data_IF_809134274497
#
_entry.id   IF_809134274497
#
_cell.length_a   1.000
_cell.length_b   1.000
_cell.length_c   1.000
_cell.angle_alpha   90.00
_cell.angle_beta   90.00
_cell.angle_gamma   90.00
#
_symmetry.space_group_name_H-M   'P 1'
#
loop_
_entity.id
_entity.type
_entity.pdbx_description
1 polymer ?
#
# COMPACT_ATOMS: atom_id res chain seq x y z
N UNK A 1 -4.38 10.55 1.73
CA UNK A 1 -5.06 10.56 2.34
C UNK A 1 -6.62 10.26 1.39
N UNK A 2 -7.81 10.23 2.16
CA UNK A 2 -9.10 9.77 1.99
C UNK A 2 -9.82 10.70 0.88
N UNK A 3 -10.05 10.40 0.19
CA UNK A 3 -10.91 11.06 -1.03
C UNK A 3 -11.86 10.77 -2.03
N UNK A 4 -12.91 10.71 -2.36
CA UNK A 4 -13.82 9.86 -3.27
C UNK A 4 -13.96 8.66 -2.93
N UNK A 5 -14.05 7.98 -1.72
CA UNK A 5 -13.78 6.79 -1.03
C UNK A 5 -12.67 6.15 -1.94
N UNK A 6 -11.88 6.48 -1.83
CA UNK A 6 -10.36 5.76 -1.84
C UNK A 6 -8.91 6.58 -1.23
N UNK A 7 -8.23 5.78 -0.85
CA UNK A 7 -7.08 6.34 -0.09
C UNK A 7 -6.31 6.78 -1.36
N UNK A 8 -5.41 7.62 -1.46
CA UNK A 8 -4.22 8.53 -2.40
C UNK A 8 -3.08 8.82 -1.39
N UNK A 9 -1.87 8.67 -2.11
CA UNK A 9 -1.86 7.35 -3.05
C UNK A 9 -2.30 6.26 -2.39
N UNK A 10 -2.50 5.00 -3.64
CA UNK A 10 -2.59 3.91 -3.15
C UNK A 10 -1.71 2.98 -2.58
N UNK A 11 -0.64 3.39 -3.42
CA UNK A 11 1.32 2.89 -2.60
C UNK A 11 1.62 3.77 -2.27
N UNK A 12 2.34 3.89 -0.83
CA UNK A 12 3.23 4.80 -0.21
C UNK A 12 4.06 3.58 0.57
N UNK A 13 5.67 4.19 -0.38
CA UNK A 13 6.87 3.72 0.60
C UNK A 13 7.16 4.65 1.32
N UNK A 14 7.66 4.77 2.49
CA UNK A 14 8.18 5.59 3.71
C UNK A 14 9.27 4.83 4.42
N UNK A 15 10.17 5.33 5.29
CA UNK A 15 11.05 5.19 5.58
C UNK A 15 10.80 4.84 6.88
N UNK A 16 11.32 3.39 7.80
CA UNK A 16 11.29 2.82 9.30
C UNK A 16 11.26 3.86 10.38
N UNK A 17 10.01 4.59 11.07
CA UNK A 17 9.97 5.24 12.11
C UNK A 17 8.66 6.74 11.44
N UNK A 18 8.97 6.76 10.21
CA UNK A 18 8.47 8.26 9.84
C UNK A 18 6.28 7.81 9.81
N UNK A 19 6.31 9.44 10.52
CA UNK A 19 5.15 9.23 10.50
C UNK A 19 4.09 9.35 9.22
N UNK A 20 2.93 8.83 9.41
CA UNK A 20 2.20 8.57 7.79
C UNK A 20 0.42 9.60 8.65
N UNK A 21 0.01 10.50 7.88
CA UNK A 21 -1.30 11.14 8.51
C UNK A 21 -2.05 10.80 6.96
N UNK A 22 -3.28 10.47 8.05
CA UNK A 22 -4.46 9.96 7.19
C UNK A 22 -5.57 10.99 7.15
N UNK A 23 -5.46 12.15 6.49
CA UNK A 23 -6.72 13.36 6.55
C UNK A 23 -7.41 12.77 5.67
N UNK A 24 -8.74 13.31 5.89
CA UNK A 24 -10.67 12.76 5.54
C UNK A 24 -10.65 14.18 4.48
N UNK A 25 -10.82 14.03 3.27
CA UNK A 25 -11.00 15.26 2.80
C UNK A 25 -12.67 14.59 1.92
N UNK A 26 -13.59 13.78 2.85
CA UNK A 26 -14.58 13.40 2.18
C UNK A 26 -15.59 13.81 2.86
N UNK A 27 -16.69 14.21 2.58
CA UNK A 27 -17.69 14.78 3.32
C UNK A 27 -18.43 14.45 4.84
N UNK A 28 -17.87 12.82 4.59
CA UNK A 28 -18.76 11.72 5.33
C UNK A 28 -17.39 11.17 6.32
N UNK A 29 -18.03 10.35 7.24
CA UNK A 29 -16.85 9.50 8.32
C UNK A 29 -15.92 8.16 7.20
N UNK A 30 -14.84 8.30 7.87
CA UNK A 30 -13.77 7.19 7.45
C UNK A 30 -13.07 6.32 8.69
N UNK A 31 -12.89 5.13 8.44
CA UNK A 31 -11.84 4.64 9.10
C UNK A 31 -10.81 3.84 8.95
N UNK A 32 -9.40 4.15 9.08
CA UNK A 32 -8.42 3.64 8.50
C UNK A 32 -7.75 3.01 9.49
N UNK A 33 -7.74 1.17 9.25
CA UNK A 33 -6.99 0.00 9.73
C UNK A 33 -6.29 -0.94 9.63
N UNK A 34 -5.16 -1.36 9.97
CA UNK A 34 -4.16 -2.59 9.31
C UNK A 34 -4.58 -3.66 10.31
N UNK A 35 -4.40 -4.85 9.75
CA UNK A 35 -4.41 -6.15 10.95
C UNK A 35 -2.60 -6.98 10.29
N UNK A 36 -2.17 -5.89 9.24
CA UNK A 36 -0.59 -6.79 8.40
C UNK A 36 0.33 -6.66 9.60
N UNK A 37 1.36 -7.45 9.42
CA UNK A 37 2.13 -7.62 10.30
C UNK A 37 3.51 -6.38 10.10
N UNK A 38 3.39 -5.84 8.94
CA UNK A 38 4.17 -4.22 8.99
C UNK A 38 3.69 -2.86 10.01
N UNK A 39 2.68 -3.25 10.06
CA UNK A 39 1.84 -2.05 11.29
C UNK A 39 0.51 -2.62 11.47
N UNK A 40 0.21 -3.14 12.51
CA UNK A 40 -1.43 -3.31 13.15
C UNK A 40 -1.57 -2.11 14.00
N UNK A 41 -2.97 -1.37 13.24
CA UNK A 41 -3.68 -0.59 14.33
C UNK A 41 -4.89 -0.32 13.93
N UNK A 42 -5.89 0.14 14.24
CA UNK A 42 -7.13 1.33 14.40
C UNK A 42 -7.48 2.13 14.88
N UNK A 43 -7.40 3.15 14.13
CA UNK A 43 -7.37 4.73 14.02
C UNK A 43 -9.25 4.93 14.68
N UNK A 44 -9.92 4.11 14.00
CA UNK A 44 -11.42 4.62 14.67
C UNK A 44 -11.69 5.12 13.41
N UNK A 45 -13.32 5.29 13.91
CA UNK A 45 -13.99 6.45 13.01
C UNK A 45 -14.26 7.82 13.18
N UNK A 46 -13.72 8.56 11.85
CA UNK A 46 -13.39 9.77 11.99
C UNK A 46 -13.95 10.66 11.06
N UNK A 47 -14.45 12.05 11.18
CA UNK A 47 -15.30 12.95 10.29
C UNK A 47 -14.33 13.89 9.29
N UNK A 48 -15.21 14.30 8.34
CA UNK A 48 -14.61 15.51 7.34
C UNK A 48 -13.72 16.45 7.72
N UNK A 49 -12.60 16.75 7.23
CA UNK A 49 -11.82 17.57 7.72
C UNK A 49 -10.49 17.10 8.71
N UNK A 50 -11.09 16.23 9.57
CA UNK A 50 -9.77 15.36 10.54
C UNK A 50 -8.73 14.61 9.98
N UNK A 51 -7.49 14.61 10.64
CA UNK A 51 -6.60 13.53 10.21
C UNK A 51 -6.14 13.21 11.39
N UNK A 52 -5.23 11.59 11.39
CA UNK A 52 -5.04 11.00 12.51
C UNK A 52 -3.56 10.24 11.72
N UNK A 53 -2.66 9.95 12.49
CA UNK A 53 -1.10 9.56 12.45
C UNK A 53 -0.93 8.44 12.80
N UNK A 54 0.03 7.48 12.31
CA UNK A 54 0.29 6.26 12.75
C UNK A 54 2.00 6.19 12.21
N UNK A 55 3.07 5.84 12.87
CA UNK A 55 4.40 5.94 12.99
C UNK A 55 4.21 4.46 12.40
N UNK A 56 5.37 4.08 11.37
CA UNK A 56 5.49 2.98 10.73
C UNK A 56 6.89 2.28 10.95
N UNK A 57 7.39 1.95 12.75
CA UNK A 57 8.23 1.67 13.24
C UNK A 57 8.99 0.25 12.48
N UNK A 58 8.12 -0.58 12.15
CA UNK A 58 8.77 -2.06 11.44
C UNK A 58 8.82 -1.45 10.26
N UNK A 59 9.83 -2.79 9.50
CA UNK A 59 9.65 -3.13 8.16
C UNK A 59 8.88 -4.24 7.98
N UNK A 60 8.27 -3.39 6.65
CA UNK A 60 7.05 -4.73 6.22
C UNK A 60 6.15 -3.86 5.23
N UNK A 61 5.37 -4.37 4.97
CA UNK A 61 4.26 -4.05 3.89
C UNK A 61 2.88 -3.97 4.78
N UNK A 62 2.21 -3.13 5.32
CA UNK A 62 0.57 -2.59 5.91
C UNK A 62 -0.59 -2.75 4.22
N UNK A 63 -1.11 -3.04 4.34
CA UNK A 63 -2.46 -3.14 3.79
C UNK A 63 -3.08 -2.24 4.39
N UNK A 64 -3.88 -1.04 4.08
CA UNK A 64 -4.74 -0.04 4.92
C UNK A 64 -6.36 -0.22 4.38
N UNK A 65 -7.38 -0.21 5.22
CA UNK A 65 -8.34 -0.85 5.05
C UNK A 65 -9.43 0.50 5.36
N UNK A 66 -10.76 0.35 4.98
CA UNK A 66 -11.56 1.34 5.51
C UNK A 66 -12.75 0.46 6.17
N UNK A 67 -13.63 0.51 7.18
CA UNK A 67 -14.30 -0.27 7.71
C UNK A 67 -15.84 -0.40 7.51
N UNK A 68 -16.29 1.11 6.83
CA UNK A 68 -17.34 1.29 6.25
C UNK A 68 -17.61 1.33 4.91
N UNK A 69 -16.33 1.43 4.17
CA UNK A 69 -16.59 1.46 2.80
C UNK A 69 -15.35 -0.03 2.21
N UNK A 70 -15.78 -1.00 2.09
CA UNK A 70 -15.10 -2.20 1.26
C UNK A 70 -14.22 -1.95 0.36
N UNK A 71 -14.44 -0.90 -0.72
CA UNK A 71 -13.70 -0.64 -1.99
C UNK A 71 -12.68 0.27 -1.64
N UNK A 72 -12.28 0.30 -0.46
CA UNK A 72 -10.84 1.01 0.02
C UNK A 72 -9.82 0.46 0.63
N UNK A 73 -9.35 0.21 -0.33
CA UNK A 73 -7.33 0.23 -0.22
C UNK A 73 -6.25 0.66 -0.33
N UNK A 74 -5.43 0.73 0.69
CA UNK A 74 -3.96 1.23 0.39
C UNK A 74 -3.04 0.15 0.41
N UNK A 75 -1.63 0.31 0.52
CA UNK A 75 -0.52 -0.25 0.98
C UNK A 75 0.54 0.69 1.37
N UNK A 76 1.26 1.01 2.36
CA UNK A 76 2.11 1.06 3.09
C UNK A 76 3.23 0.13 3.11
N UNK A 77 4.66 0.68 2.92
CA UNK A 77 5.54 0.11 2.38
C UNK A 77 7.00 0.62 3.53
N UNK A 78 7.31 -0.02 4.28
CA UNK A 78 8.14 0.82 5.14
C UNK A 78 9.13 -0.09 5.09
N UNK A 79 10.35 0.68 4.98
CA UNK A 79 11.97 0.45 4.23
C UNK A 79 12.66 0.61 5.35
N UNK A 80 13.67 -0.11 5.52
CA UNK A 80 14.71 0.37 5.88
C UNK A 80 15.86 1.05 4.99
N UNK A 81 15.87 0.98 3.91
CA UNK A 81 16.86 1.56 3.20
C UNK A 81 16.04 2.65 1.82
N UNK A 82 16.86 3.61 1.95
CA UNK A 82 16.60 5.01 0.37
C UNK A 82 16.77 4.53 -0.63
N UNK A 83 17.02 2.96 -1.16
CA UNK A 83 17.12 2.45 -2.52
C UNK A 83 15.93 2.01 -2.49
N UNK A 84 14.62 2.42 -3.33
CA UNK A 84 13.90 1.70 -3.63
C UNK A 84 13.30 3.11 -5.02
N UNK A 85 11.86 2.08 -5.66
CA UNK A 85 11.33 2.98 -7.45
C UNK A 85 10.32 2.54 -7.27
N UNK A 86 8.96 3.09 -7.79
CA UNK A 86 7.93 2.49 -7.67
C UNK A 86 7.95 2.75 -9.16
N UNK A 87 7.33 1.87 -10.01
CA UNK A 87 7.01 1.76 -11.41
C UNK A 87 5.81 2.83 -11.67
N UNK A 88 6.07 3.64 -12.92
CA UNK A 88 5.33 4.19 -13.44
C UNK A 88 3.90 2.84 -14.13
N UNK A 89 2.90 3.96 -14.81
CA UNK A 89 1.98 3.10 -15.89
C UNK A 89 2.37 2.61 -17.14
N UNK A 90 3.87 3.00 -17.57
CA UNK A 90 4.58 2.03 -18.69
C UNK A 90 5.35 1.27 -18.43
N UNK A 91 5.21 0.75 -16.41
CA UNK A 91 6.08 0.04 -15.69
C UNK A 91 7.58 -0.13 -15.91
N UNK A 92 8.05 1.40 -16.14
CA UNK A 92 9.54 1.76 -16.14
C UNK A 92 9.50 2.26 -14.56
N UNK A 93 10.77 1.90 -14.03
CA UNK A 93 11.32 2.13 -13.08
C UNK A 93 12.91 2.70 -12.95
N UNK A 94 12.91 3.92 -11.96
CA UNK A 94 14.21 4.40 -11.52
C UNK A 94 14.67 4.13 -10.16
N UNK A 95 15.51 4.01 -9.63
CA UNK A 95 15.77 4.20 -8.07
C UNK A 95 16.98 4.70 -7.96
N UNK A 96 17.26 6.14 -8.02
CA UNK A 96 18.15 7.30 -8.30
C UNK A 96 19.07 7.39 -7.02
N UNK A 97 20.31 8.11 -7.23
CA UNK A 97 20.95 7.98 -6.26
C UNK A 97 21.54 6.71 -5.38
N UNK A 98 21.86 5.29 -6.17
CA UNK A 98 22.33 4.60 -5.62
C UNK A 98 24.18 4.26 -5.74
N UNK A 99 24.82 4.20 -4.48
CA UNK A 99 25.78 4.30 -4.26
C UNK A 99 26.32 2.82 -5.09
N UNK A 100 27.57 2.78 -5.64
CA UNK A 100 28.00 1.66 -6.10
C UNK A 100 28.33 0.45 -4.68
N UNK A 101 28.04 -0.76 -5.20
CA UNK A 101 28.09 -1.87 -4.03
C UNK A 101 27.18 -2.85 -4.73
N UNK A 102 27.37 -3.90 -3.89
CA UNK A 102 26.49 -5.11 -3.59
C UNK A 102 25.20 -5.06 -3.08
N UNK A 103 23.99 -5.12 -3.50
CA UNK A 103 22.94 -5.03 -2.78
C UNK A 103 21.82 -6.44 -3.62
N UNK A 104 20.84 -6.78 -2.69
CA UNK A 104 19.80 -7.79 -2.91
C UNK A 104 18.25 -6.91 -3.22
N UNK A 105 18.31 -6.95 -4.43
CA UNK A 105 16.77 -6.67 -4.99
C UNK A 105 15.71 -7.30 -4.61
N UNK A 106 14.84 -6.52 -3.73
CA UNK A 106 13.41 -7.11 -3.91
C UNK A 106 12.08 -6.59 -4.82
N UNK A 107 11.45 -7.53 -4.78
CA UNK A 107 10.29 -6.92 -6.30
C UNK A 107 8.93 -7.12 -5.08
N UNK A 108 8.13 -6.18 -5.13
CA UNK A 108 6.47 -6.49 -4.26
C UNK A 108 5.60 -5.97 -5.69
N UNK A 109 4.13 -6.45 -5.84
CA UNK A 109 3.23 -6.21 -6.30
C UNK A 109 2.20 -6.87 -5.70
N UNK A 110 1.02 -6.09 -5.54
CA UNK A 110 -0.32 -6.18 -4.78
C UNK A 110 -0.57 -7.09 -5.05
N UNK A 111 -0.79 -8.19 -6.37
CA UNK A 111 -1.27 -9.11 -7.80
C UNK A 111 -0.47 -10.22 -7.33
N UNK A 112 1.31 -10.66 -7.16
CA UNK A 112 1.61 -11.32 -7.19
C UNK A 112 1.34 -12.02 -5.87
N UNK A 113 1.90 -13.14 -6.35
CA UNK A 113 1.93 -14.88 -5.31
C UNK A 113 3.26 -14.67 -4.44
N UNK A 114 3.38 -14.66 -2.96
CA UNK A 114 4.78 -14.78 -2.61
C UNK A 114 5.69 -15.18 -3.53
N UNK A 115 5.21 -16.73 -3.74
CA UNK A 115 6.72 -17.59 -4.75
C UNK A 115 7.09 -16.84 -5.64
N UNK A 116 6.24 -15.91 -6.55
CA UNK A 116 6.36 -15.39 -7.19
C UNK A 116 7.76 -14.04 -7.53
N UNK A 117 7.19 -13.35 -6.20
CA UNK A 117 8.05 -12.17 -5.84
C UNK A 117 9.49 -12.71 -5.26
N UNK A 118 9.15 -14.00 -4.25
CA UNK A 118 10.80 -14.48 -4.39
C UNK A 118 12.14 -14.72 -5.43
N UNK A 119 10.69 -15.67 -6.11
CA UNK A 119 11.67 -15.71 -7.75
C UNK A 119 12.13 -14.84 -8.43
N UNK A 120 12.23 -13.40 -7.89
CA UNK A 120 12.61 -12.47 -9.05
C UNK A 120 13.82 -11.84 -7.76
N UNK A 121 13.91 -12.54 -6.60
CA UNK A 121 14.78 -11.61 -5.76
C UNK A 121 16.45 -12.03 -6.40
N UNK A 122 17.20 -10.96 -6.63
CA UNK A 122 18.18 -11.25 -7.23
C UNK A 122 19.61 -9.94 -6.35
N UNK A 123 20.62 -10.75 -6.46
CA UNK A 123 21.98 -9.54 -6.52
C UNK A 123 22.16 -8.96 -7.36
N UNK A 124 22.67 -7.29 -7.25
CA UNK A 124 23.05 -6.72 -8.72
C UNK A 124 23.99 -6.38 -7.98
N UNK A 125 24.87 -5.82 -8.97
CA UNK A 125 25.82 -4.90 -8.83
C UNK A 125 26.25 -4.25 -9.51
N UNK A 126 25.88 -2.43 -8.71
CA UNK A 126 25.99 -1.35 -9.17
C UNK A 126 27.26 -0.64 -9.00
N UNK A 127 27.88 -0.39 -10.21
CA UNK A 127 29.10 0.60 -10.51
C UNK A 127 28.97 1.70 -11.71
N UNK A 128 29.63 2.20 -11.84
CA UNK A 128 29.54 3.21 -13.38
C UNK A 128 29.38 2.47 -14.63
N UNK A 129 29.83 1.35 -14.60
CA UNK A 129 29.03 0.52 -16.07
C UNK A 129 28.21 -0.57 -15.71
N UNK A 130 27.32 -0.30 -14.73
CA UNK A 130 26.01 -1.58 -13.98
C UNK A 130 25.32 -1.12 -12.95
N UNK A 131 24.25 -0.60 -14.03
CA UNK A 131 23.56 0.10 -13.58
C UNK A 131 22.01 0.12 -14.34
N UNK A 132 21.60 -1.26 -14.49
CA UNK A 132 20.41 -1.28 -14.98
C UNK A 132 19.95 -2.28 -14.15
N UNK A 133 18.59 -2.16 -13.91
CA UNK A 133 17.60 -2.96 -12.95
C UNK A 133 17.30 -4.54 -14.08
N UNK A 134 17.75 -4.41 -15.42
CA UNK A 134 17.20 -5.13 -16.30
C UNK A 134 15.74 -5.20 -16.49
N UNK A 135 15.14 -6.29 -17.26
CA UNK A 135 13.61 -6.83 -17.49
C UNK A 135 13.20 -7.83 -16.61
N UNK A 136 11.99 -6.58 -15.68
CA UNK A 136 11.16 -7.78 -14.23
C UNK A 136 9.90 -8.30 -15.18
N UNK A 137 9.84 -9.76 -14.74
CA UNK A 137 8.15 -10.28 -15.47
C UNK A 137 7.72 -10.46 -14.65
N UNK A 138 6.24 -9.85 -13.50
CA UNK A 138 5.29 -10.80 -12.81
C UNK A 138 4.40 -11.31 -13.69
N UNK A 139 3.91 -12.59 -13.33
CA UNK A 139 2.99 -13.37 -13.92
C UNK A 139 1.47 -12.56 -12.96
N UNK A 140 0.77 -11.62 -14.13
CA UNK A 140 -0.53 -11.30 -13.90
C UNK A 140 -1.60 -11.98 -13.25
N UNK A 141 -1.83 -12.60 -12.52
CA UNK A 141 -3.20 -13.37 -11.85
C UNK A 141 -4.13 -12.05 -11.68
N UNK A 142 -5.04 -12.42 -12.67
CA UNK A 142 -6.25 -11.33 -12.57
C UNK A 142 -7.39 -11.43 -11.33
N UNK A 143 -7.11 -12.22 -10.50
CA UNK A 143 -7.71 -12.56 -9.10
C UNK A 143 -7.51 -12.58 -8.22
N UNK A 144 -7.09 -11.34 -7.67
CA UNK A 144 -7.34 -10.57 -6.52
C UNK A 144 -7.98 -9.65 -6.53
N UNK A 145 -8.63 -8.91 -6.70
CA UNK A 145 -9.52 -7.60 -6.55
C UNK A 145 -9.84 -8.29 -5.00
N UNK A 146 -8.63 -7.62 -4.41
CA UNK A 146 -8.71 -7.90 -2.32
C UNK A 146 -9.99 -7.54 -1.84
N UNK A 147 -11.01 -7.79 -2.09
CA UNK A 147 -12.00 -7.76 -1.36
C UNK A 147 -11.70 -8.06 -0.06
N UNK A 148 -11.36 -7.01 1.26
CA UNK A 148 -10.93 -7.44 2.51
C UNK A 148 -11.67 -7.58 3.18
N UNK A 149 -11.48 -7.95 4.22
CA UNK A 149 -12.17 -8.35 5.23
C UNK A 149 -12.25 -6.90 6.47
N UNK A 150 -13.48 -6.86 7.21
CA UNK A 150 -13.56 -5.74 8.01
C UNK A 150 -12.58 -5.66 8.89
N UNK A 151 -12.63 -4.89 10.36
CA UNK A 151 -11.39 -4.50 10.84
C UNK A 151 -11.50 -5.84 12.35
N UNK A 152 -12.85 -6.53 12.21
CA UNK A 152 -13.41 -7.89 12.49
C UNK A 152 -12.61 -9.19 12.49
N UNK A 153 -12.35 -9.48 10.95
CA UNK A 153 -11.64 -9.98 10.18
C UNK A 153 -12.68 -11.06 9.25
N UNK A 154 -13.73 -9.94 9.50
CA UNK A 154 -15.25 -11.05 8.69
C UNK A 154 -15.42 -10.04 7.25
N UNK A 155 -16.36 -10.87 6.53
CA UNK A 155 -16.92 -10.22 5.59
C UNK A 155 -17.87 -9.15 5.73
N UNK A 156 -17.90 -8.44 5.14
CA UNK A 156 -18.86 -7.02 5.03
C UNK A 156 -19.91 -7.49 4.81
N UNK A 157 -21.33 -7.00 5.46
CA UNK A 157 -22.39 -6.94 5.42
C UNK A 157 -22.91 -6.65 4.00
N UNK A 158 -23.65 -7.38 2.90
CA UNK A 158 -24.49 -6.92 1.88
C UNK A 158 -25.33 -6.05 2.54
N UNK A 159 -25.68 -4.41 1.85
CA UNK A 159 -26.71 -3.58 2.55
C UNK A 159 -27.66 -4.67 1.92
N UNK A 160 -29.02 -4.42 2.82
CA UNK A 160 -30.39 -4.86 2.37
C UNK A 160 -30.85 -3.46 2.83
N UNK A 161 -31.70 -2.88 1.92
CA UNK A 161 -32.34 -2.82 0.38
C UNK A 161 -31.04 -1.87 0.00
N UNK A 162 -30.64 -2.52 -1.76
CA UNK A 162 -29.78 -1.91 -2.41
C UNK A 162 -29.49 -0.43 -2.43
N UNK A 163 -30.48 0.36 -1.42
CA UNK A 163 -30.33 2.29 -1.61
C UNK A 163 -28.96 2.41 -0.95
N UNK A 164 -28.04 3.60 -1.54
CA UNK A 164 -27.05 4.10 -1.05
C UNK A 164 -27.57 4.51 0.27
N UNK A 165 -26.94 4.34 1.39
CA UNK A 165 -27.31 5.23 2.82
C UNK A 165 -26.84 6.30 2.58
N UNK A 166 -26.33 7.00 1.78
CA UNK A 166 -26.34 8.17 1.34
C UNK A 166 -26.57 8.77 0.08
N UNK A 167 -27.53 9.67 -0.05
CA UNK A 167 -27.89 10.36 -1.33
C UNK A 167 -26.60 11.32 -1.74
N UNK A 168 -25.56 11.46 -2.37
CA UNK A 168 -25.18 12.28 -3.22
C UNK A 168 -25.72 13.52 -3.15
N UNK A 169 -25.20 14.92 -2.44
CA UNK A 169 -25.27 16.20 -3.06
C UNK A 169 -24.73 16.41 -4.49
#
# INVERSE_FOLDING_TARGET
MQKNKSFSPHVLVVSVGAPVEFPNHDPFFHNVFSLFEGKRFDLGLYEAGSSRTVIFDREGISYIFCNIHPEMSAVVVALRTPCYGISDRKGMIAIPNVAPGRYEMHVWDERALPEDLIALTRTLVISESAHSLGVLRLPEQRSVLLSHKNKYGQDYETPTPNWPVYVHP
#
